data_IF_437031111837
#
_entry.id   IF_437031111837
#
_cell.length_a   1.000
_cell.length_b   1.000
_cell.length_c   1.000
_cell.angle_alpha   90.00
_cell.angle_beta   90.00
_cell.angle_gamma   90.00
#
_symmetry.space_group_name_H-M   'P 1'
#
loop_
_entity.id
_entity.type
_entity.pdbx_description
1 polymer ?
#
# COMPACT_ATOMS: atom_id res chain seq x y z
N UNK A 1 22.28 -0.36 -5.96
CA UNK A 1 21.90 -1.19 -4.79
C UNK A 1 20.36 -0.92 -4.22
N UNK A 2 19.58 -1.18 -4.08
CA UNK A 2 17.89 -1.76 -3.76
C UNK A 2 17.71 -1.26 -2.39
N UNK A 3 17.35 -0.16 -1.49
CA UNK A 3 17.73 -0.02 -0.35
C UNK A 3 16.21 -1.12 0.25
N UNK A 4 16.65 -2.40 1.15
CA UNK A 4 15.90 -3.11 1.44
C UNK A 4 15.02 -2.95 2.60
N UNK A 5 15.67 -1.80 3.53
CA UNK A 5 14.88 -1.17 4.64
C UNK A 5 13.28 -0.26 4.54
N UNK A 6 13.68 0.56 3.52
CA UNK A 6 12.30 1.32 3.33
C UNK A 6 10.97 0.03 2.73
N UNK A 7 11.53 -1.31 1.75
CA UNK A 7 10.73 -1.82 1.15
C UNK A 7 10.37 -2.41 2.46
N UNK A 8 11.00 -3.57 3.45
CA UNK A 8 10.82 -4.14 4.32
C UNK A 8 9.43 -3.26 5.68
N UNK A 9 9.95 -2.04 6.25
CA UNK A 9 9.13 -1.76 6.75
C UNK A 9 7.64 -0.99 6.38
N UNK A 10 7.75 -0.57 5.08
CA UNK A 10 6.83 -0.59 4.04
C UNK A 10 5.86 -1.79 3.62
N UNK A 11 5.93 -2.61 3.56
CA UNK A 11 5.32 -4.16 3.68
C UNK A 11 4.76 -4.38 4.91
N UNK A 12 5.74 -4.49 5.87
CA UNK A 12 4.86 -4.81 7.25
C UNK A 12 4.62 -3.75 7.63
N UNK A 13 3.78 -2.31 7.23
CA UNK A 13 3.03 -1.59 7.94
C UNK A 13 1.61 -1.46 7.15
N UNK A 14 1.98 -1.80 5.72
CA UNK A 14 0.66 -2.23 4.86
C UNK A 14 0.22 -3.13 5.10
N UNK A 15 1.06 -4.27 5.67
CA UNK A 15 0.06 -5.23 5.94
C UNK A 15 -1.12 -5.19 7.02
N UNK A 16 0.03 -4.53 8.24
CA UNK A 16 -0.77 -3.76 9.47
C UNK A 16 -2.15 -3.31 9.01
N UNK A 17 -2.16 -2.22 8.14
CA UNK A 17 -3.06 -1.19 7.70
C UNK A 17 -3.88 -2.43 6.99
N UNK A 18 -3.86 -3.33 6.12
CA UNK A 18 -4.70 -4.37 5.19
C UNK A 18 -5.14 -4.68 5.96
N UNK A 19 -4.68 -5.63 7.17
CA UNK A 19 -5.58 -6.53 7.65
C UNK A 19 -6.96 -5.76 8.55
N UNK A 20 -6.52 -4.27 8.64
CA UNK A 20 -7.80 -3.69 9.74
C UNK A 20 -8.88 -3.13 8.64
N UNK A 21 -8.74 -3.65 7.25
CA UNK A 21 -9.07 -2.24 6.26
C UNK A 21 -10.52 -3.80 6.44
N UNK A 22 -11.78 -2.56 6.46
CA UNK A 22 -13.45 -3.74 6.51
C UNK A 22 -14.10 -3.51 5.08
N UNK A 23 -14.60 -4.69 4.29
CA UNK A 23 -14.97 -4.94 3.17
C UNK A 23 -16.32 -3.63 2.99
N UNK A 24 -17.23 -3.80 4.48
CA UNK A 24 -18.62 -3.32 4.73
C UNK A 24 -18.00 -2.52 5.72
N UNK A 25 -18.33 -0.81 5.53
CA UNK A 25 -18.19 -0.11 6.37
C UNK A 25 -18.92 0.98 6.05
N UNK A 26 -19.99 1.34 7.41
CA UNK A 26 -21.24 2.22 6.82
C UNK A 26 -22.22 1.87 5.71
N UNK A 27 -22.71 2.70 5.01
CA UNK A 27 -23.43 2.46 3.29
C UNK A 27 -22.45 1.96 2.30
N UNK A 28 -20.89 1.82 2.43
CA UNK A 28 -20.77 1.68 1.03
C UNK A 28 -19.68 0.37 1.12
N UNK A 29 -19.78 -0.51 -0.13
CA UNK A 29 -19.16 -1.63 -0.18
C UNK A 29 -17.53 -1.18 -0.55
N UNK A 30 -16.54 -2.03 -0.53
CA UNK A 30 -14.95 -1.46 -1.17
C UNK A 30 -15.68 -2.55 -2.37
N UNK A 31 -15.92 -2.54 -3.53
CA UNK A 31 -15.96 -3.15 -4.65
C UNK A 31 -14.47 -3.20 -5.21
N UNK A 32 -14.45 -4.16 -6.28
CA UNK A 32 -12.98 -4.37 -6.96
C UNK A 32 -12.24 -3.06 -7.87
N UNK A 33 -13.73 -2.53 -7.73
CA UNK A 33 -13.26 -1.07 -8.70
C UNK A 33 -12.44 -0.21 -7.67
N UNK A 34 -13.19 0.50 -6.50
CA UNK A 34 -12.26 0.60 -5.82
C UNK A 34 -11.16 0.69 -5.49
N UNK A 35 -10.82 -0.91 -5.62
CA UNK A 35 -8.82 -1.28 -5.33
C UNK A 35 -8.24 -1.02 -6.62
N UNK A 36 -8.98 -0.54 -7.67
CA UNK A 36 -8.22 -0.39 -8.22
C UNK A 36 -7.92 1.01 -8.48
N UNK A 37 -8.88 1.83 -8.04
CA UNK A 37 -8.65 3.05 -7.86
C UNK A 37 -7.64 4.25 -7.05
N UNK A 38 -7.65 3.23 -5.66
CA UNK A 38 -7.00 2.84 -4.84
C UNK A 38 -5.16 2.40 -5.08
N UNK A 39 -5.26 1.62 -6.32
CA UNK A 39 -3.79 0.84 -6.66
C UNK A 39 -3.33 2.63 -7.63
N UNK A 40 -3.90 2.67 -8.46
CA UNK A 40 -3.81 4.16 -9.60
C UNK A 40 -3.19 4.94 -8.74
N UNK A 41 -4.24 5.80 -7.61
CA UNK A 41 -3.63 6.89 -6.46
C UNK A 41 -2.24 6.65 -6.00
N UNK A 42 -2.18 5.59 -5.35
CA UNK A 42 -0.92 4.53 -4.62
C UNK A 42 0.32 5.00 -5.82
N UNK A 43 -0.23 4.40 -6.74
CA UNK A 43 1.29 4.63 -7.41
C UNK A 43 1.49 6.22 -8.25
N UNK A 44 0.46 7.27 -8.23
CA UNK A 44 0.87 8.11 -8.67
C UNK A 44 0.90 9.29 -6.96
N UNK A 45 1.23 8.94 -5.90
CA UNK A 45 1.35 9.24 -4.42
C UNK A 45 2.98 8.68 -4.52
N UNK A 46 3.37 7.98 -4.92
CA UNK A 46 4.60 7.32 -4.69
C UNK A 46 5.50 8.11 -6.07
N UNK A 47 4.89 8.16 -7.09
CA UNK A 47 5.94 8.86 -7.85
C UNK A 47 5.62 10.15 -7.58
N UNK A 48 4.90 11.18 -7.05
CA UNK A 48 5.01 12.45 -6.63
C UNK A 48 5.91 12.88 -5.36
N UNK A 49 5.46 11.79 -4.81
CA UNK A 49 7.35 11.18 -3.61
C UNK A 49 8.71 11.21 -3.39
N UNK A 50 8.74 11.20 -5.28
CA UNK A 50 9.79 10.97 -5.52
C UNK A 50 10.54 9.38 -4.76
N UNK A 51 11.80 9.89 -4.46
CA UNK A 51 12.60 8.89 -3.93
C UNK A 51 12.97 9.46 -2.56
N UNK A 52 11.81 9.31 -1.83
CA UNK A 52 11.67 9.95 -0.21
C UNK A 52 11.64 8.13 0.64
N UNK A 53 12.44 8.34 1.19
CA UNK A 53 13.27 9.34 2.41
C UNK A 53 14.52 9.68 1.95
N UNK A 54 14.90 9.61 0.69
CA UNK A 54 16.28 10.14 0.17
C UNK A 54 17.15 9.21 -0.47
N UNK A 55 16.59 7.87 -0.78
CA UNK A 55 17.32 7.13 -1.20
C UNK A 55 18.06 7.21 -2.35
N UNK A 56 18.67 6.16 -3.31
CA UNK A 56 19.36 6.92 -4.44
C UNK A 56 19.01 5.42 -5.65
N UNK A 57 18.21 4.76 -5.25
CA UNK A 57 17.94 3.61 -6.22
C UNK A 57 16.67 3.41 -6.92
N UNK A 58 15.94 4.30 -7.26
CA UNK A 58 14.74 4.42 -7.72
C UNK A 58 14.12 5.99 -7.59
N UNK A 59 13.72 6.59 -8.82
CA UNK A 59 12.81 8.06 -8.53
C UNK A 59 11.55 7.73 -8.32
N UNK A 60 10.79 6.76 -7.50
CA UNK A 60 9.55 6.75 -6.80
C UNK A 60 9.84 6.04 -5.70
N UNK A 61 9.04 6.38 -4.36
CA UNK A 61 9.11 5.55 -3.34
C UNK A 61 9.11 4.47 -2.90
N UNK A 62 10.03 3.56 -2.93
CA UNK A 62 9.93 2.10 -2.55
C UNK A 62 9.30 1.39 -1.69
N UNK A 63 9.28 2.55 -0.30
CA UNK A 63 8.43 2.63 0.80
C UNK A 63 7.05 2.46 0.71
N UNK A 64 6.23 3.65 0.33
CA UNK A 64 5.15 3.57 -0.49
C UNK A 64 4.54 2.32 -1.36
N UNK A 65 5.00 2.36 -2.76
CA UNK A 65 5.00 1.21 -2.91
C UNK A 65 5.07 -0.16 -2.55
N UNK A 66 6.17 -0.58 -1.72
CA UNK A 66 6.25 -1.74 -0.97
C UNK A 66 4.95 -1.70 0.15
N UNK A 67 4.43 -0.23 0.90
CA UNK A 67 3.54 -0.21 1.44
C UNK A 67 1.89 -0.85 0.84
N UNK A 68 1.93 -0.27 -0.31
CA UNK A 68 0.52 -0.48 -1.36
C UNK A 68 0.75 -2.02 -1.13
N UNK A 69 1.58 -2.59 -1.58
CA UNK A 69 1.89 -4.09 -1.96
C UNK A 69 1.20 -4.87 -0.49
N UNK A 70 1.62 -4.52 0.44
CA UNK A 70 1.09 -4.62 2.09
C UNK A 70 -0.16 -4.76 1.93
N UNK A 71 -0.46 -3.57 1.97
CA UNK A 71 -1.89 -3.46 2.34
C UNK A 71 -2.80 -4.80 1.45
N UNK A 72 -2.47 -4.82 0.09
CA UNK A 72 -3.13 -5.36 -0.68
C UNK A 72 -3.17 -7.13 -0.28
N UNK A 73 -1.97 -7.80 0.58
CA UNK A 73 -1.48 -8.96 1.03
C UNK A 73 -2.32 -8.58 2.33
N UNK A 74 -1.70 -7.94 3.16
CA UNK A 74 -3.04 -7.63 4.56
C UNK A 74 -4.19 -7.65 4.26
N UNK A 75 -4.88 -7.37 3.07
CA UNK A 75 -6.13 -7.27 3.46
C UNK A 75 -6.67 -8.51 2.91
N UNK A 76 -6.38 -9.20 1.04
CA UNK A 76 -6.22 -10.74 0.98
C UNK A 76 -6.51 -11.76 2.21
N UNK A 77 -5.18 -12.01 3.03
CA UNK A 77 -5.04 -12.63 4.21
C UNK A 77 -5.44 -12.53 5.33
N UNK A 78 -5.93 -11.23 5.72
CA UNK A 78 -6.49 -10.85 7.09
C UNK A 78 -7.67 -10.00 6.87
N UNK A 79 -8.38 -9.97 5.87
CA UNK A 79 -9.58 -8.85 6.23
C UNK A 79 -10.32 -9.62 6.59
N UNK A 80 -11.10 -8.24 7.80
CA UNK A 80 -12.18 -9.48 8.76
C UNK A 80 -13.27 -8.78 7.67
N UNK A 81 -14.33 -10.04 7.64
CA UNK A 81 -15.71 -9.68 7.12
C UNK A 81 -16.50 -9.65 8.29
N UNK A 82 -16.53 -8.43 8.75
CA UNK A 82 -17.81 -7.82 9.34
C UNK A 82 -18.47 -7.11 8.46
#
# INVERSE_FOLDING_TARGET
MLSLGPIIFGIILGVIIGSQIKLKCCDSNFTWTSFVIIIIAGIIIAWQSGNYPFYTDLPISTAFVSALIGIFVGKLLFARSK
#
